data_IF_720785943899
#
_entry.id   IF_720785943899
#
_cell.length_a   1.000
_cell.length_b   1.000
_cell.length_c   1.000
_cell.angle_alpha   90.00
_cell.angle_beta   90.00
_cell.angle_gamma   90.00
#
_symmetry.space_group_name_H-M   'P 1'
#
loop_
_entity.id
_entity.type
_entity.pdbx_description
1 polymer ?
#
# COMPACT_ATOMS: atom_id res chain seq x y z
N UNK A 1 -20.00 -13.34 -25.34
CA UNK A 1 -20.41 -13.56 -24.23
C UNK A 1 -19.45 -14.65 -23.67
N UNK A 2 -18.37 -14.28 -22.83
CA UNK A 2 -17.45 -15.18 -22.59
C UNK A 2 -18.35 -16.13 -21.16
N UNK A 3 -18.18 -17.54 -21.36
CA UNK A 3 -18.45 -18.65 -20.82
C UNK A 3 -17.99 -18.04 -18.97
N UNK A 4 -19.09 -18.03 -18.08
CA UNK A 4 -18.31 -18.84 -16.86
C UNK A 4 -17.65 -19.87 -16.64
N UNK A 5 -16.65 -19.53 -16.68
CA UNK A 5 -16.05 -20.70 -16.11
C UNK A 5 -16.48 -20.65 -14.54
N UNK A 6 -16.94 -21.96 -14.23
CA UNK A 6 -17.57 -22.56 -13.00
C UNK A 6 -16.30 -23.31 -12.03
N UNK A 7 -15.43 -23.63 -12.81
CA UNK A 7 -14.22 -24.37 -12.32
C UNK A 7 -12.98 -23.11 -11.95
N UNK A 8 -13.05 -22.31 -12.33
CA UNK A 8 -12.45 -21.31 -12.05
C UNK A 8 -12.66 -20.46 -10.63
N UNK A 9 -13.71 -20.05 -10.24
CA UNK A 9 -14.89 -19.99 -9.35
C UNK A 9 -14.52 -21.02 -8.12
N UNK A 10 -14.78 -21.78 -7.98
CA UNK A 10 -14.43 -23.23 -7.45
C UNK A 10 -12.93 -22.55 -6.83
N UNK A 11 -11.88 -22.89 -7.93
CA UNK A 11 -10.06 -22.89 -7.50
C UNK A 11 -10.41 -21.47 -6.82
N UNK A 12 -10.77 -20.23 -6.52
CA UNK A 12 -10.45 -19.36 -5.29
C UNK A 12 -10.89 -20.00 -4.05
N UNK A 13 -12.21 -19.91 -4.18
CA UNK A 13 -12.22 -20.83 -2.91
C UNK A 13 -12.07 -21.59 -2.23
N UNK A 14 -11.34 -22.56 -2.51
CA UNK A 14 -10.49 -24.16 -1.52
C UNK A 14 -8.81 -23.47 -1.87
N UNK A 15 -8.50 -22.38 -2.20
CA UNK A 15 -6.94 -21.69 -1.75
C UNK A 15 -6.99 -21.09 -0.78
N UNK A 16 -8.47 -21.31 0.42
CA UNK A 16 -8.61 -20.50 1.53
C UNK A 16 -9.12 -20.99 2.32
N UNK A 17 -8.68 -21.11 3.72
CA UNK A 17 -8.50 -22.06 4.91
C UNK A 17 -9.80 -21.32 6.02
N UNK A 18 -10.92 -21.48 6.09
CA UNK A 18 -12.20 -20.78 7.34
C UNK A 18 -13.14 -22.06 7.08
N UNK A 19 -13.00 -21.65 8.52
CA UNK A 19 -14.35 -22.50 9.24
C UNK A 19 -15.81 -22.82 8.72
N UNK A 20 -16.25 -23.61 8.97
CA UNK A 20 -18.07 -23.70 8.92
C UNK A 20 -19.04 -22.33 9.38
N UNK A 21 -18.36 -21.43 10.33
CA UNK A 21 -18.88 -20.21 11.26
C UNK A 21 -18.93 -19.24 10.02
N UNK A 22 -17.45 -19.11 9.27
CA UNK A 22 -17.07 -17.60 8.93
C UNK A 22 -17.95 -17.96 6.64
N UNK A 23 -17.85 -19.61 6.50
CA UNK A 23 -18.86 -20.06 5.67
C UNK A 23 -19.76 -19.23 5.58
N UNK A 24 -21.15 -19.74 6.31
CA UNK A 24 -22.16 -19.28 6.92
C UNK A 24 -22.42 -18.06 7.01
N UNK A 25 -21.69 -17.40 7.57
CA UNK A 25 -21.95 -15.52 7.95
C UNK A 25 -21.72 -14.90 6.59
N UNK A 26 -20.56 -15.64 5.65
CA UNK A 26 -20.65 -14.56 4.60
C UNK A 26 -21.83 -14.87 3.64
N UNK A 27 -22.41 -16.34 3.89
CA UNK A 27 -23.88 -16.15 2.86
C UNK A 27 -24.80 -15.32 3.32
N UNK A 28 -25.16 -15.08 4.75
CA UNK A 28 -26.15 -14.09 5.29
C UNK A 28 -25.87 -12.91 5.56
N UNK A 29 -24.55 -12.21 5.08
CA UNK A 29 -24.55 -10.84 5.21
C UNK A 29 -24.68 -10.28 3.88
N UNK A 30 -24.77 -8.83 3.88
CA UNK A 30 -24.67 -8.45 2.79
C UNK A 30 -23.19 -7.70 2.64
N UNK A 31 -22.85 -7.69 1.62
CA UNK A 31 -21.49 -7.13 0.70
C UNK A 31 -21.16 -6.13 -0.05
N UNK A 32 -20.32 -4.90 -0.01
CA UNK A 32 -19.94 -4.04 -1.21
C UNK A 32 -18.37 -4.22 -1.94
N UNK A 33 -18.45 -4.08 -2.62
CA UNK A 33 -16.85 -4.01 -2.96
C UNK A 33 -16.38 -2.86 -4.16
N UNK A 34 -15.44 -1.97 -3.70
CA UNK A 34 -14.91 -0.98 -4.34
C UNK A 34 -13.15 -1.11 -4.55
N UNK A 35 -12.87 -1.60 -5.73
CA UNK A 35 -11.90 -1.61 -6.32
C UNK A 35 -11.02 -0.37 -6.20
N UNK A 36 -10.16 -0.08 -5.14
CA UNK A 36 -9.62 1.16 -4.73
C UNK A 36 -8.07 1.24 -4.93
N UNK A 37 -7.23 0.34 -5.68
CA UNK A 37 -5.97 0.49 -6.29
C UNK A 37 -5.72 -0.51 -7.32
N UNK A 38 -4.52 -0.67 -7.91
CA UNK A 38 -4.27 -1.98 -8.06
C UNK A 38 -3.57 -3.25 -7.11
N UNK A 39 -4.66 -4.26 -7.42
CA UNK A 39 -4.61 -5.64 -6.27
C UNK A 39 -5.08 -5.22 -4.75
N UNK A 40 -5.93 -4.23 -5.19
CA UNK A 40 -6.58 -3.91 -3.60
C UNK A 40 -8.04 -3.43 -4.25
N UNK A 41 -8.36 -4.43 -3.02
CA UNK A 41 -10.41 -4.78 -3.26
C UNK A 41 -10.87 -3.59 -1.66
N UNK A 42 -11.43 -3.14 -1.42
CA UNK A 42 -12.11 -2.16 -0.16
C UNK A 42 -13.30 -3.39 -0.26
N UNK A 43 -13.39 -3.74 1.13
CA UNK A 43 -14.94 -4.83 1.21
C UNK A 43 -15.52 -4.53 2.24
N UNK A 44 -16.75 -4.01 1.89
CA UNK A 44 -17.35 -3.50 3.05
C UNK A 44 -18.89 -4.12 3.22
N UNK A 45 -19.15 -4.36 5.01
CA UNK A 45 -19.99 -5.54 4.97
C UNK A 45 -21.12 -3.97 5.54
N UNK A 46 -22.08 -4.93 4.07
CA UNK A 46 -23.08 -3.93 4.39
C UNK A 46 -24.47 -3.84 5.14
N UNK A 47 -24.34 -5.52 5.86
CA UNK A 47 -25.15 -6.07 6.68
C UNK A 47 -25.34 -5.01 8.05
N UNK A 48 -24.19 -3.76 8.32
CA UNK A 48 -24.33 -3.17 9.54
C UNK A 48 -24.56 -1.71 8.89
N UNK A 49 -25.36 -1.36 8.12
CA UNK A 49 -26.24 -0.55 7.25
C UNK A 49 -25.63 1.03 8.04
N UNK A 50 -25.99 1.41 8.51
CA UNK A 50 -25.34 2.92 8.62
C UNK A 50 -24.06 2.81 9.45
N UNK A 51 -23.55 1.78 10.09
CA UNK A 51 -22.29 1.38 11.04
C UNK A 51 -21.66 0.92 10.17
N UNK A 52 -21.90 0.78 8.23
CA UNK A 52 -21.00 -0.28 7.66
C UNK A 52 -19.62 0.22 7.58
N UNK A 53 -19.63 1.77 7.66
CA UNK A 53 -18.24 1.83 7.39
C UNK A 53 -17.05 1.90 8.37
N UNK A 54 -17.47 1.09 9.53
CA UNK A 54 -16.39 0.77 10.97
C UNK A 54 -16.43 -0.52 10.28
N UNK A 55 -16.86 -1.46 9.35
CA UNK A 55 -16.49 -2.45 8.72
C UNK A 55 -16.46 -2.81 7.40
N UNK A 56 -15.61 -1.81 6.48
CA UNK A 56 -14.72 -1.60 5.35
C UNK A 56 -13.32 -1.88 5.32
N UNK A 57 -12.70 -2.75 4.90
CA UNK A 57 -11.56 -3.11 4.89
C UNK A 57 -11.14 -3.37 3.98
N UNK A 58 -9.73 -3.34 3.37
CA UNK A 58 -8.84 -3.29 2.18
C UNK A 58 -8.78 -4.62 2.08
N UNK A 59 -8.82 -5.32 0.94
CA UNK A 59 -8.06 -6.98 1.10
C UNK A 59 -7.18 -6.82 -0.22
N UNK A 60 -6.04 -7.03 -0.71
CA UNK A 60 -4.64 -7.28 -1.40
C UNK A 60 -4.98 -8.83 -1.82
N UNK A 61 -4.70 -8.56 -3.46
CA UNK A 61 -5.05 -9.61 -4.55
C UNK A 61 -4.40 -9.76 -5.41
N UNK A 62 -4.17 -11.54 -5.21
CA UNK A 62 -2.68 -11.56 -6.35
C UNK A 62 -2.88 -12.91 -6.72
N UNK A 63 -1.67 -13.11 -8.08
CA UNK A 63 -1.99 -14.26 -8.75
C UNK A 63 -1.35 -15.37 -7.92
N UNK A 64 -2.02 -16.51 -7.47
CA UNK A 64 -1.25 -17.89 -7.35
C UNK A 64 -2.06 -18.89 -8.26
N UNK A 65 -1.00 -20.01 -8.72
CA UNK A 65 -1.10 -21.02 -9.29
C UNK A 65 -2.08 -20.43 -10.91
N UNK A 66 -1.85 -19.08 -11.21
CA UNK A 66 -2.74 -18.77 -12.33
C UNK A 66 -3.77 -18.28 -12.20
N UNK A 67 -4.15 -18.63 -10.75
CA UNK A 67 -5.72 -17.95 -10.17
C UNK A 67 -5.51 -16.78 -9.58
N UNK A 68 -6.72 -15.57 -9.53
CA UNK A 68 -6.27 -14.35 -8.20
C UNK A 68 -7.02 -14.58 -7.20
N UNK A 69 -6.30 -15.00 -6.41
CA UNK A 69 -6.86 -14.82 -4.97
C UNK A 69 -6.44 -13.82 -3.81
N UNK A 70 -7.93 -13.67 -2.72
CA UNK A 70 -7.17 -13.02 -1.61
C UNK A 70 -6.34 -13.42 -0.88
N UNK A 71 -5.41 -12.55 -0.79
CA UNK A 71 -4.27 -12.94 0.01
C UNK A 71 -3.86 -12.42 1.67
N UNK A 72 -4.28 -10.75 2.02
CA UNK A 72 -3.96 -10.23 3.00
C UNK A 72 -5.44 -9.14 3.40
N UNK A 73 -5.84 -9.13 4.34
CA UNK A 73 -7.02 -7.96 4.83
C UNK A 73 -6.48 -7.68 5.99
N UNK A 74 -6.75 -6.09 6.27
CA UNK A 74 -6.42 -4.92 7.36
C UNK A 74 -7.24 -5.44 8.34
N UNK A 75 -8.38 -6.42 8.17
CA UNK A 75 -9.39 -6.79 9.51
C UNK A 75 -8.72 -7.06 10.18
N UNK A 76 -9.03 -6.91 11.90
CA UNK A 76 -8.26 -7.45 13.05
C UNK A 76 -8.55 -9.87 13.10
N UNK A 77 -9.35 -9.96 12.10
CA UNK A 77 -9.76 -11.06 11.97
C UNK A 77 -8.48 -11.35 11.36
N UNK A 78 -7.81 -10.97 10.52
CA UNK A 78 -6.83 -11.59 9.41
C UNK A 78 -4.95 -11.21 10.08
N UNK A 79 -5.41 -10.30 10.65
CA UNK A 79 -3.89 -9.60 11.51
C UNK A 79 -3.70 -10.60 12.53
N UNK A 80 -4.75 -11.19 13.30
CA UNK A 80 -4.81 -12.01 15.14
C UNK A 80 -5.22 -13.42 13.96
N UNK A 81 -5.49 -14.03 13.64
CA UNK A 81 -6.15 -15.38 13.14
C UNK A 81 -5.56 -15.59 12.22
N UNK A 82 -4.64 -17.53 12.12
CA UNK A 82 -4.18 -17.96 10.91
C UNK A 82 -5.43 -18.83 9.88
N UNK A 83 -6.50 -18.51 10.62
CA UNK A 83 -7.58 -18.82 9.07
C UNK A 83 -8.11 -17.48 8.70
N UNK A 84 -8.38 -17.55 7.21
CA UNK A 84 -9.07 -16.62 6.78
C UNK A 84 -10.35 -15.74 6.82
N UNK A 85 -10.04 -14.81 6.95
CA UNK A 85 -10.82 -13.59 7.79
C UNK A 85 -12.38 -13.68 6.57
N UNK A 86 -13.49 -13.36 7.24
CA UNK A 86 -14.96 -12.96 6.29
C UNK A 86 -14.64 -12.90 4.63
N UNK A 87 -13.86 -11.01 5.41
CA UNK A 87 -13.61 -10.51 4.09
C UNK A 87 -13.05 -11.38 2.75
N UNK A 88 -12.04 -11.98 3.09
CA UNK A 88 -10.94 -12.52 2.12
C UNK A 88 -12.18 -13.72 1.67
N UNK A 89 -13.51 -14.65 2.70
CA UNK A 89 -14.07 -15.40 1.53
C UNK A 89 -14.97 -14.70 1.42
N UNK A 90 -15.87 -13.57 1.49
CA UNK A 90 -16.53 -12.96 0.68
C UNK A 90 -16.39 -12.33 -0.44
N UNK A 91 -14.84 -11.60 -0.48
CA UNK A 91 -14.23 -11.66 -2.39
C UNK A 91 -14.38 -12.55 -3.12
N UNK A 92 -14.31 -13.57 -2.60
CA UNK A 92 -13.55 -14.86 -3.56
C UNK A 92 -15.07 -15.57 -3.91
N UNK A 93 -16.46 -15.45 -2.90
CA UNK A 93 -17.90 -16.48 -2.41
C UNK A 93 -18.56 -15.02 -3.23
N UNK A 94 -18.75 -13.92 -3.14
CA UNK A 94 -19.56 -13.03 -3.54
C UNK A 94 -18.92 -11.83 -4.62
N UNK A 95 -17.90 -11.82 -4.04
CA UNK A 95 -17.19 -10.32 -5.44
C UNK A 95 -17.02 -11.65 -6.69
N UNK A 96 -16.58 -13.13 -6.23
CA UNK A 96 -15.69 -13.81 -7.43
C UNK A 96 -14.74 -13.20 -8.68
N UNK A 97 -15.09 -13.78 -9.46
CA UNK A 97 -13.82 -13.32 -10.07
C UNK A 97 -14.05 -11.75 -11.11
N UNK A 98 -15.31 -11.40 -10.98
CA UNK A 98 -15.49 -10.06 -11.86
C UNK A 98 -15.08 -9.24 -10.89
N UNK A 99 -15.12 -9.22 -9.30
CA UNK A 99 -14.22 -7.89 -8.61
C UNK A 99 -12.73 -8.58 -8.82
N UNK A 100 -12.64 -9.60 -8.62
CA UNK A 100 -10.72 -10.26 -8.50
C UNK A 100 -10.21 -9.80 -9.87
N UNK A 101 -10.30 -10.34 -10.80
CA UNK A 101 -9.90 -9.12 -12.02
C UNK A 101 -10.18 -8.27 -12.51
N UNK A 102 -11.06 -7.19 -11.86
CA UNK A 102 -10.90 -5.74 -12.13
C UNK A 102 -9.95 -5.57 -11.06
N UNK A 103 -9.58 -5.85 -10.32
CA UNK A 103 -8.81 -5.63 -9.09
C UNK A 103 -7.03 -5.37 -9.75
N UNK A 104 -6.75 -6.51 -10.83
CA UNK A 104 -5.95 -6.66 -11.23
C UNK A 104 -5.34 -6.13 -12.74
N UNK A 105 -6.58 -6.03 -13.40
CA UNK A 105 -6.62 -4.78 -14.61
C UNK A 105 -6.62 -3.78 -13.76
N UNK A 106 -6.80 -2.91 -12.88
CA UNK A 106 -6.77 -1.81 -12.30
C UNK A 106 -5.08 -1.23 -12.41
N UNK A 107 -4.83 -0.36 -13.47
CA UNK A 107 -3.38 0.37 -13.91
C UNK A 107 -2.94 1.43 -12.92
N UNK A 108 -1.94 1.66 -12.62
CA UNK A 108 -1.57 2.53 -11.23
C UNK A 108 -2.16 3.85 -12.15
N UNK A 109 -1.77 4.41 -12.04
CA UNK A 109 -2.07 6.12 -12.96
C UNK A 109 -0.55 6.15 -13.43
N UNK A 110 0.62 6.05 -13.14
CA UNK A 110 1.77 5.92 -12.81
C UNK A 110 2.53 5.40 -14.43
N UNK A 111 1.61 3.91 -14.58
CA UNK A 111 1.76 2.97 -15.41
C UNK A 111 1.19 4.02 -16.74
N UNK A 112 -0.08 4.49 -16.57
CA UNK A 112 -0.93 4.99 -17.72
C UNK A 112 0.34 6.32 -18.68
N UNK A 113 1.34 6.61 -17.77
CA UNK A 113 2.25 7.66 -18.40
C UNK A 113 3.29 7.06 -19.17
N UNK A 114 3.69 6.16 -19.09
CA UNK A 114 4.18 5.27 -20.05
C UNK A 114 4.13 5.21 -21.74
N UNK A 115 3.45 6.08 -21.84
CA UNK A 115 3.52 5.68 -23.45
C UNK A 115 4.11 7.14 -24.09
N UNK A 116 5.62 6.66 -24.52
CA UNK A 116 6.57 7.31 -25.18
C UNK A 116 7.46 8.06 -24.59
N UNK A 117 8.59 7.35 -24.06
CA UNK A 117 9.90 7.70 -23.97
C UNK A 117 10.80 6.94 -23.95
N UNK A 118 11.75 6.06 -25.19
CA UNK A 118 12.10 4.75 -24.92
C UNK A 118 13.75 5.54 -24.55
N UNK A 119 13.99 5.81 -23.42
CA UNK A 119 15.01 5.49 -22.96
C UNK A 119 15.31 5.54 -21.12
N UNK A 120 14.63 5.13 -20.73
CA UNK A 120 14.87 4.72 -19.20
C UNK A 120 14.52 3.37 -18.68
N UNK A 121 15.77 2.61 -18.23
CA UNK A 121 16.02 1.24 -18.18
C UNK A 121 15.93 0.58 -16.74
N UNK A 122 16.25 1.66 -15.60
CA UNK A 122 16.80 1.09 -14.55
C UNK A 122 15.81 2.01 -13.70
N UNK A 123 15.43 1.84 -12.30
CA UNK A 123 14.78 2.56 -11.78
C UNK A 123 15.68 3.50 -10.90
N UNK A 124 17.12 3.72 -10.92
CA UNK A 124 17.74 4.83 -10.68
C UNK A 124 17.97 5.65 -11.61
N UNK A 125 17.09 5.53 -12.91
CA UNK A 125 17.61 6.83 -13.99
C UNK A 125 15.76 7.62 -13.34
N UNK A 126 15.08 6.82 -13.08
CA UNK A 126 13.50 6.98 -12.67
C UNK A 126 13.43 8.57 -11.31
N UNK A 127 14.67 7.73 -10.60
CA UNK A 127 14.73 9.07 -9.29
C UNK A 127 15.57 9.61 -9.18
N UNK A 128 15.39 10.81 -9.61
CA UNK A 128 15.76 12.47 -9.39
C UNK A 128 15.77 12.86 -8.31
N UNK A 129 16.58 12.60 -7.12
CA UNK A 129 16.53 13.54 -6.09
C UNK A 129 17.04 14.76 -6.58
N UNK A 130 16.03 15.97 -6.19
CA UNK A 130 16.35 17.30 -6.25
C UNK A 130 17.98 17.70 -5.41
N UNK A 131 18.31 16.68 -5.14
CA UNK A 131 19.48 16.45 -3.81
C UNK A 131 20.24 17.78 -4.01
N UNK A 132 20.18 19.21 -3.12
CA UNK A 132 19.76 20.38 -3.32
C UNK A 132 21.71 20.36 -3.55
N UNK A 133 21.90 21.29 -4.52
CA UNK A 133 23.08 21.97 -4.92
C UNK A 133 23.82 22.24 -4.30
N UNK A 134 24.37 22.12 -2.95
CA UNK A 134 25.80 22.20 -2.48
C UNK A 134 26.46 22.89 -3.63
N UNK A 135 27.05 24.50 -3.51
CA UNK A 135 27.66 24.75 -3.87
C UNK A 135 29.05 24.74 -3.53
N UNK A 136 29.87 23.49 -3.69
CA UNK A 136 31.44 23.23 -3.43
C UNK A 136 32.17 24.74 -3.67
N UNK A 137 31.91 25.22 -2.36
CA UNK A 137 32.80 26.16 -1.89
C UNK A 137 33.76 25.40 -2.02
N UNK A 138 34.92 25.61 -2.66
CA UNK A 138 36.34 24.94 -3.00
C UNK A 138 37.02 25.47 -2.17
N UNK A 139 36.87 24.98 -0.42
CA UNK A 139 37.46 25.02 0.64
C UNK A 139 37.65 23.77 1.19
N UNK A 140 38.35 22.40 1.12
CA UNK A 140 39.36 21.44 1.45
C UNK A 140 39.04 20.94 2.71
N UNK A 141 39.15 19.66 2.95
CA UNK A 141 39.18 18.54 4.21
C UNK A 141 39.45 19.51 5.24
N UNK A 142 39.08 19.82 6.03
CA UNK A 142 39.33 20.53 7.66
C UNK A 142 38.20 20.41 8.69
N UNK A 143 38.57 19.69 9.74
CA UNK A 143 37.58 20.11 10.86
C UNK A 143 36.86 21.44 11.34
N UNK A 144 36.39 21.59 10.30
CA UNK A 144 35.54 23.20 10.54
C UNK A 144 35.06 23.58 11.97
N UNK A 145 35.50 23.69 12.69
CA UNK A 145 34.48 24.07 13.97
C UNK A 145 33.85 25.04 13.20
N UNK A 146 32.39 24.41 14.56
CA UNK A 146 30.98 25.55 13.41
C UNK A 146 31.55 26.48 14.12
N UNK A 147 31.75 27.56 12.96
CA UNK A 147 31.53 28.92 13.48
C UNK A 147 29.58 29.71 13.11
N UNK A 148 29.58 29.63 14.71
CA UNK A 148 28.52 30.28 15.64
C UNK A 148 27.83 31.78 14.81
N UNK A 149 26.75 32.30 14.67
CA UNK A 149 26.28 33.50 14.11
C UNK A 149 26.46 34.00 12.78
N UNK A 150 26.57 32.37 12.22
CA UNK A 150 26.09 33.01 10.73
C UNK A 150 24.67 32.89 10.33
N UNK A 151 24.55 33.58 9.25
CA UNK A 151 22.84 33.60 8.47
C UNK A 151 22.47 31.78 8.96
N UNK A 152 23.11 30.96 8.28
CA UNK A 152 22.82 29.36 8.07
C UNK A 152 22.89 28.83 9.44
N UNK A 153 23.75 29.22 10.53
CA UNK A 153 23.76 28.80 11.77
C UNK A 153 24.03 30.13 12.67
N UNK A 154 22.94 30.43 13.34
CA UNK A 154 23.26 31.62 14.16
C UNK A 154 23.31 30.98 15.67
N UNK A 155 23.16 29.80 15.76
CA UNK A 155 24.26 29.51 17.10
C UNK A 155 22.83 28.87 18.26
N UNK A 156 23.49 28.36 18.91
CA UNK A 156 22.49 27.47 19.81
C UNK A 156 21.90 28.46 21.20
N UNK A 157 22.07 29.70 21.01
CA UNK A 157 21.44 30.70 21.91
C UNK A 157 20.76 31.55 21.13
N UNK A 158 19.96 31.45 19.58
CA UNK A 158 19.38 31.47 18.88
C UNK A 158 18.08 30.59 18.99
N UNK A 159 16.61 31.85 18.65
CA UNK A 159 15.55 31.12 18.41
C UNK A 159 14.93 30.29 17.40
N UNK A 160 15.71 30.00 16.57
CA UNK A 160 15.85 29.69 15.17
C UNK A 160 17.07 28.14 15.55
N UNK A 161 16.52 26.87 15.13
CA UNK A 161 17.23 25.93 15.03
C UNK A 161 18.51 25.80 14.37
N UNK A 162 19.66 25.72 15.07
CA UNK A 162 20.79 25.59 15.14
C UNK A 162 21.18 24.36 14.38
N UNK A 163 22.28 24.42 13.54
CA UNK A 163 23.04 23.56 12.93
C UNK A 163 23.60 22.23 14.08
N UNK A 164 23.34 20.84 13.65
CA UNK A 164 23.93 19.87 13.93
C UNK A 164 25.31 20.01 14.90
N UNK A 165 25.76 20.41 14.46
CA UNK A 165 27.52 20.54 15.64
C UNK A 165 27.35 21.40 16.62
N UNK A 166 26.59 22.52 16.62
CA UNK A 166 26.18 23.16 17.29
C UNK A 166 25.37 23.19 18.51
N UNK A 167 23.84 22.15 18.07
CA UNK A 167 23.40 21.42 19.19
C UNK A 167 23.99 20.22 20.00
N UNK A 168 24.95 19.59 19.22
CA UNK A 168 26.29 18.65 19.85
C UNK A 168 26.98 19.64 20.99
N UNK A 169 27.29 20.69 20.98
CA UNK A 169 27.69 21.04 21.74
C UNK A 169 29.53 21.09 21.71
N UNK A 170 29.89 20.09 20.23
CA UNK A 170 31.13 19.55 20.41
C UNK A 170 32.26 20.92 20.10
N UNK A 171 31.67 22.45 20.20
CA UNK A 171 32.45 23.19 20.83
C UNK A 171 32.33 24.15 22.16
N UNK A 172 32.66 23.23 22.81
CA UNK A 172 32.51 23.85 24.29
C UNK A 172 33.54 23.07 25.79
#
# INVERSE_FOLDING_TARGET
MTANESAAEKRVVTQLNFGPKTAKRVTWEAWEFTVVGPHQVEVTNAAYGTEKSAHSYVVGVERRDGVVVPMECECPADVHREEDCKHKVALATVGEQTVLRAATAHESPAAASSSNDTARTTAADVLRTDGGSATADSNGGGTSPCLNGREWCPGPASDSLPCFSCYRGENR
#
